data_IF_492416710304
#
_entry.id   IF_492416710304
#
_cell.length_a   1.000
_cell.length_b   1.000
_cell.length_c   1.000
_cell.angle_alpha   90.00
_cell.angle_beta   90.00
_cell.angle_gamma   90.00
#
_symmetry.space_group_name_H-M   'P 1'
#
loop_
_entity.id
_entity.type
_entity.pdbx_description
1 polymer ?
#
# COMPACT_ATOMS: atom_id res chain seq x y z
N UNK A 1 -29.82 35.76 21.16
CA UNK A 1 -28.98 34.78 21.87
C UNK A 1 -28.39 34.40 20.29
N UNK A 2 -27.96 34.97 19.39
CA UNK A 2 -26.88 34.59 18.18
C UNK A 2 -26.22 35.34 17.32
N UNK A 3 -25.78 36.14 18.16
CA UNK A 3 -24.91 37.26 17.64
C UNK A 3 -23.82 37.41 18.10
N UNK A 4 -23.47 36.63 19.26
CA UNK A 4 -21.95 36.43 19.87
C UNK A 4 -20.97 35.11 19.50
N UNK A 5 -21.75 34.06 19.06
CA UNK A 5 -21.15 33.03 18.24
C UNK A 5 -20.37 33.39 17.04
N UNK A 6 -21.14 34.39 16.41
CA UNK A 6 -20.24 34.76 15.18
C UNK A 6 -19.21 35.71 15.49
N UNK A 7 -19.01 36.37 16.38
CA UNK A 7 -17.66 37.21 16.86
C UNK A 7 -16.66 36.26 17.27
N UNK A 8 -16.62 35.30 17.41
CA UNK A 8 -15.36 34.26 17.80
C UNK A 8 -14.85 33.57 16.55
N UNK A 9 -15.43 33.38 15.54
CA UNK A 9 -15.39 32.77 14.44
C UNK A 9 -13.90 33.25 13.99
N UNK A 10 -14.04 34.67 13.43
CA UNK A 10 -12.95 35.88 12.92
C UNK A 10 -11.91 36.55 13.20
N UNK A 11 -11.59 36.47 14.65
CA UNK A 11 -10.46 36.80 15.35
C UNK A 11 -9.31 36.06 14.42
N UNK A 12 -8.46 36.60 13.95
CA UNK A 12 -7.54 36.71 13.47
C UNK A 12 -6.48 37.17 14.99
N UNK A 13 -6.00 35.88 15.72
CA UNK A 13 -6.02 36.12 16.56
C UNK A 13 -3.94 36.44 16.57
N UNK A 14 -3.68 37.45 16.53
CA UNK A 14 -2.41 38.34 16.44
C UNK A 14 -1.68 37.60 18.47
N UNK A 15 -1.69 36.21 18.32
CA UNK A 15 -1.08 35.75 19.36
C UNK A 15 -0.27 36.68 19.88
N UNK A 16 -0.22 37.51 21.21
CA UNK A 16 0.81 38.05 22.10
C UNK A 16 1.73 37.16 22.63
N UNK A 17 3.02 37.62 22.98
CA UNK A 17 4.05 36.76 23.18
C UNK A 17 3.49 36.25 24.19
N UNK A 18 2.94 36.46 25.47
CA UNK A 18 2.21 35.94 26.59
C UNK A 18 0.66 34.38 26.35
N UNK A 19 0.48 34.91 25.17
CA UNK A 19 -0.43 33.65 24.40
C UNK A 19 0.61 32.76 24.15
N UNK A 20 1.31 33.10 23.86
CA UNK A 20 2.89 31.81 22.99
C UNK A 20 3.30 31.38 23.98
N UNK A 21 4.14 31.82 25.41
CA UNK A 21 4.15 31.29 26.51
C UNK A 21 3.30 30.21 27.36
N UNK A 22 2.03 30.76 27.19
CA UNK A 22 1.19 29.93 28.11
C UNK A 22 0.78 28.38 27.16
N UNK A 23 0.87 29.01 25.69
CA UNK A 23 0.96 27.55 24.76
C UNK A 23 2.10 26.88 25.05
N UNK A 24 3.35 27.09 25.30
CA UNK A 24 4.41 26.68 25.30
C UNK A 24 4.38 25.72 26.62
N UNK A 25 3.84 26.38 27.67
CA UNK A 25 3.66 25.52 29.09
C UNK A 25 2.40 24.13 28.70
N UNK A 26 1.84 24.61 28.16
CA UNK A 26 0.54 23.45 27.64
C UNK A 26 1.15 22.22 26.80
N UNK A 27 1.99 22.55 25.65
CA UNK A 27 2.47 22.00 25.00
C UNK A 27 3.91 20.76 25.96
N UNK A 28 4.45 21.69 26.92
CA UNK A 28 5.37 20.83 27.75
C UNK A 28 4.62 19.83 28.45
N UNK A 29 3.67 19.90 28.74
CA UNK A 29 2.47 18.86 29.30
C UNK A 29 2.12 17.75 28.34
N UNK A 30 2.15 17.78 26.88
CA UNK A 30 2.26 17.21 26.11
C UNK A 30 3.17 15.32 26.28
N UNK A 31 2.62 14.54 26.85
CA UNK A 31 3.72 13.01 26.59
C UNK A 31 3.25 12.23 25.83
N UNK A 32 4.00 11.59 24.61
CA UNK A 32 3.85 10.35 23.88
C UNK A 32 4.79 9.34 24.33
N UNK A 33 4.48 8.80 24.80
CA UNK A 33 5.30 7.35 24.85
C UNK A 33 6.23 7.32 23.84
N UNK A 34 7.11 6.67 23.56
CA UNK A 34 8.11 6.37 22.25
C UNK A 34 7.55 5.46 21.78
N UNK A 35 7.23 4.40 22.34
CA UNK A 35 6.49 2.89 22.07
C UNK A 35 5.00 3.25 21.10
N UNK A 36 4.62 4.43 21.34
CA UNK A 36 3.62 4.52 20.43
C UNK A 36 3.51 4.70 18.94
N UNK A 37 5.03 5.43 18.62
CA UNK A 37 4.76 5.14 17.54
C UNK A 37 5.70 4.08 16.62
N UNK A 38 6.49 3.50 18.02
CA UNK A 38 6.86 2.84 17.59
C UNK A 38 6.07 1.05 17.29
N UNK A 39 4.91 1.37 18.11
CA UNK A 39 3.57 0.48 18.26
C UNK A 39 3.11 0.75 16.30
N UNK A 40 2.70 1.91 16.43
CA UNK A 40 2.21 2.57 15.07
C UNK A 40 3.15 1.56 13.63
N UNK A 41 4.60 2.11 13.79
CA UNK A 41 5.25 1.61 12.69
C UNK A 41 4.81 0.11 12.65
N UNK A 42 5.24 -0.83 14.07
CA UNK A 42 4.49 -2.25 13.37
C UNK A 42 3.80 -2.96 13.24
N UNK A 43 2.34 -2.25 13.13
CA UNK A 43 1.20 -2.15 12.51
C UNK A 43 1.61 -2.44 11.12
N UNK A 44 2.08 -1.03 10.78
CA UNK A 44 2.06 -1.06 9.24
C UNK A 44 3.15 -2.02 8.82
N UNK A 45 4.36 -2.43 8.97
CA UNK A 45 6.01 -3.08 9.14
C UNK A 45 5.13 -4.17 8.59
N UNK A 46 4.55 -4.54 9.80
CA UNK A 46 3.80 -6.10 9.73
C UNK A 46 3.17 -6.69 8.37
N UNK A 47 2.65 -6.01 7.55
CA UNK A 47 2.04 -6.26 6.48
C UNK A 47 3.01 -6.37 5.00
N UNK A 48 3.90 -5.37 5.42
CA UNK A 48 4.52 -5.06 4.20
C UNK A 48 5.75 -6.26 4.19
N UNK A 49 6.09 -6.33 5.99
CA UNK A 49 7.58 -7.78 5.62
C UNK A 49 6.70 -9.00 5.50
N UNK A 50 5.80 -9.42 5.76
CA UNK A 50 4.71 -10.93 5.37
C UNK A 50 4.42 -10.75 3.67
N UNK A 51 4.50 -9.49 2.93
CA UNK A 51 4.50 -9.59 1.73
C UNK A 51 5.97 -9.10 0.80
N UNK A 52 6.89 -9.47 1.93
CA UNK A 52 8.33 -9.23 1.32
C UNK A 52 8.36 -7.59 0.26
N UNK A 53 7.43 -7.06 0.52
CA UNK A 53 7.86 -5.76 -0.14
C UNK A 53 8.99 -4.80 0.23
N UNK A 54 10.00 -4.33 -0.60
CA UNK A 54 11.21 -4.10 -0.47
C UNK A 54 10.76 -2.42 0.25
N UNK A 55 10.96 -2.22 1.56
CA UNK A 55 10.61 -1.14 2.22
C UNK A 55 11.60 -0.47 3.21
N UNK A 56 11.80 0.89 3.83
CA UNK A 56 12.27 1.39 4.72
C UNK A 56 10.83 2.15 5.76
N UNK A 57 10.92 2.45 6.44
CA UNK A 57 9.94 3.11 7.97
C UNK A 57 10.88 3.63 8.64
N UNK A 58 10.64 5.34 8.63
CA UNK A 58 11.07 6.10 9.31
C UNK A 58 9.39 6.55 10.05
N UNK A 59 9.58 7.04 11.60
CA UNK A 59 8.87 7.45 12.51
C UNK A 59 9.26 8.85 12.90
N UNK A 60 8.09 9.86 13.32
CA UNK A 60 8.91 10.96 14.42
C UNK A 60 7.59 11.29 15.29
N UNK A 61 7.64 11.32 16.33
CA UNK A 61 6.35 12.01 17.16
C UNK A 61 7.30 13.47 17.24
N UNK A 62 6.45 15.02 16.98
CA UNK A 62 6.45 15.97 16.51
C UNK A 62 7.11 16.75 17.88
N UNK A 63 8.19 17.38 17.63
CA UNK A 63 9.01 18.16 19.07
C UNK A 63 8.14 19.22 19.61
N UNK A 64 7.95 19.31 20.94
CA UNK A 64 7.24 20.82 21.59
C UNK A 64 7.58 22.12 20.48
N UNK A 65 8.79 22.30 20.23
CA UNK A 65 8.67 23.27 19.62
C UNK A 65 8.38 23.32 17.90
N UNK A 66 7.93 22.06 17.62
CA UNK A 66 7.80 21.87 16.21
C UNK A 66 6.21 21.98 16.18
N UNK A 67 5.71 21.69 17.22
CA UNK A 67 3.74 21.82 17.46
C UNK A 67 3.37 23.58 18.07
N UNK A 68 4.30 24.21 18.93
CA UNK A 68 4.25 25.87 19.32
C UNK A 68 4.21 26.19 17.65
N UNK A 69 5.10 25.86 16.90
CA UNK A 69 5.37 26.43 15.80
C UNK A 69 4.70 26.64 15.05
N UNK A 70 3.75 25.12 14.80
CA UNK A 70 2.87 24.87 13.48
C UNK A 70 0.93 25.60 14.27
N UNK A 71 1.68 24.97 15.48
CA UNK A 71 0.17 25.78 16.10
C UNK A 71 -0.09 27.51 15.96
N UNK A 72 0.61 28.13 16.21
CA UNK A 72 1.01 29.56 16.15
C UNK A 72 0.30 29.63 14.56
N UNK A 73 1.13 29.21 14.00
CA UNK A 73 1.01 29.81 12.35
C UNK A 73 -0.52 30.00 11.80
N UNK A 74 -0.27 31.42 11.90
CA UNK A 74 -1.93 32.05 11.20
C UNK A 74 -2.04 31.67 9.91
N UNK A 75 -1.61 31.13 9.05
CA UNK A 75 -1.88 30.78 7.94
C UNK A 75 -2.71 29.37 8.02
N UNK A 76 -2.29 28.72 8.85
CA UNK A 76 -3.28 27.17 9.31
C UNK A 76 -3.96 27.56 10.10
N UNK A 77 -4.58 28.16 10.88
CA UNK A 77 -5.55 29.20 11.64
C UNK A 77 -5.91 27.68 12.25
N UNK A 78 -5.63 27.08 13.10
CA UNK A 78 -5.64 25.90 14.03
C UNK A 78 -6.62 25.93 14.91
N UNK A 79 -8.02 25.54 15.17
CA UNK A 79 -8.95 25.37 15.95
C UNK A 79 -9.82 24.31 16.21
N UNK A 80 -10.85 24.52 17.15
CA UNK A 80 -11.53 23.61 17.46
C UNK A 80 -12.00 22.43 16.66
N UNK A 81 -12.03 22.82 15.43
CA UNK A 81 -12.64 22.44 13.70
C UNK A 81 -11.60 21.91 12.99
N UNK A 82 -10.24 22.32 12.98
CA UNK A 82 -9.73 22.09 12.41
C UNK A 82 -8.33 21.98 12.71
N UNK A 83 -8.26 20.84 13.34
CA UNK A 83 -6.92 20.47 14.01
C UNK A 83 -5.60 20.00 13.43
N UNK A 84 -4.88 19.81 14.03
CA UNK A 84 -3.70 19.67 13.42
C UNK A 84 -3.19 17.71 13.59
N UNK A 85 -2.95 17.36 12.60
CA UNK A 85 -3.55 15.96 12.22
C UNK A 85 -1.75 14.76 12.60
N UNK A 86 -0.90 15.82 12.15
CA UNK A 86 0.08 14.69 12.31
C UNK A 86 1.54 15.19 13.17
N UNK A 87 0.67 14.90 14.44
CA UNK A 87 1.20 14.95 16.02
C UNK A 87 2.27 13.38 15.87
N UNK A 88 2.00 12.09 15.48
CA UNK A 88 2.78 10.85 14.79
C UNK A 88 3.17 11.26 13.36
N UNK A 89 4.06 10.87 12.48
CA UNK A 89 3.87 10.54 11.30
C UNK A 89 5.45 9.97 11.01
N UNK A 90 4.41 8.83 10.46
CA UNK A 90 5.31 7.49 9.50
C UNK A 90 5.69 8.04 8.40
N UNK A 91 6.99 7.83 7.76
CA UNK A 91 7.13 7.71 6.21
C UNK A 91 7.61 6.04 5.88
N UNK A 92 7.17 5.56 4.59
CA UNK A 92 7.38 4.42 4.01
C UNK A 92 7.96 4.65 2.79
N UNK A 93 9.30 4.45 2.69
CA UNK A 93 10.03 4.62 1.56
C UNK A 93 10.14 2.54 0.86
N UNK A 94 9.56 3.19 -0.25
CA UNK A 94 9.56 1.95 -1.05
C UNK A 94 10.63 1.70 -1.98
N UNK A 95 11.45 0.53 -2.45
CA UNK A 95 11.92 0.48 -3.22
C UNK A 95 11.72 0.37 -4.92
N UNK A 96 10.45 0.53 -5.16
CA UNK A 96 9.60 0.42 -6.67
C UNK A 96 8.48 1.33 -6.75
N UNK A 97 8.30 1.75 -7.37
CA UNK A 97 7.41 2.48 -7.65
C UNK A 97 5.64 2.00 -7.95
N UNK A 98 5.62 0.70 -8.03
CA UNK A 98 4.48 0.01 -8.37
C UNK A 98 4.11 -0.49 -6.93
N UNK A 99 4.84 -0.02 -5.95
CA UNK A 99 4.76 -1.03 -4.76
C UNK A 99 3.56 -0.28 -3.67
N UNK A 100 3.87 1.22 -4.37
CA UNK A 100 3.39 2.81 -3.92
C UNK A 100 1.37 2.52 -3.49
N UNK A 101 1.14 1.99 -5.05
CA UNK A 101 -0.51 1.24 -4.50
C UNK A 101 -0.81 0.47 -3.97
N UNK A 102 0.05 -0.89 -3.98
CA UNK A 102 -0.14 -2.17 -3.05
C UNK A 102 -0.13 -1.94 -1.75
N UNK A 103 1.20 -0.66 -1.18
CA UNK A 103 1.46 -0.56 -0.10
C UNK A 103 0.21 0.70 0.61
N UNK A 104 -0.25 1.27 -0.22
CA UNK A 104 -1.59 1.85 0.16
C UNK A 104 -3.07 1.42 0.50
N UNK A 105 -3.05 0.48 -0.34
CA UNK A 105 -3.96 -0.74 -0.44
C UNK A 105 -4.04 -1.69 0.83
N UNK A 106 -2.57 -1.96 1.16
CA UNK A 106 -2.44 -2.46 2.68
C UNK A 106 -2.45 -1.82 3.95
N UNK A 107 -2.28 -0.85 3.67
CA UNK A 107 -2.81 0.54 5.10
C UNK A 107 -4.37 0.42 5.47
N UNK A 108 -4.86 0.69 3.83
CA UNK A 108 -6.71 0.92 4.09
C UNK A 108 -7.34 -0.40 4.61
N UNK A 109 -6.66 -1.35 4.71
CA UNK A 109 -6.76 -2.76 5.28
C UNK A 109 -6.86 -2.52 6.65
N UNK A 110 -5.74 -1.98 7.51
CA UNK A 110 -5.36 -2.07 8.42
C UNK A 110 -6.08 -0.92 9.29
N UNK A 111 -6.72 0.23 8.60
CA UNK A 111 -7.00 2.02 8.93
C UNK A 111 -7.95 2.00 7.95
N UNK A 112 -9.61 1.67 7.94
CA UNK A 112 -10.52 2.13 7.10
C UNK A 112 -11.15 3.38 6.90
N UNK A 113 -10.68 3.82 7.98
CA UNK A 113 -11.09 5.45 7.93
C UNK A 113 -9.53 5.92 7.68
N UNK A 114 -9.31 5.76 6.55
CA UNK A 114 -8.01 7.08 5.99
C UNK A 114 -8.38 7.84 4.97
N UNK A 115 -8.00 9.02 4.93
CA UNK A 115 -8.37 10.05 3.70
C UNK A 115 -6.95 10.87 3.33
N UNK A 116 -6.72 10.21 2.02
CA UNK A 116 -5.50 10.13 1.10
C UNK A 116 -5.35 11.81 0.05
N UNK A 117 -4.44 12.13 0.59
CA UNK A 117 -3.93 13.37 -0.19
C UNK A 117 -3.21 13.34 -1.51
N UNK A 118 -3.38 12.53 -2.86
CA UNK A 118 -2.35 12.19 -3.54
C UNK A 118 -1.93 13.49 -4.34
N UNK A 119 -1.23 14.25 -4.52
CA UNK A 119 -1.04 15.01 -5.70
C UNK A 119 -1.39 15.17 -7.04
N UNK A 120 -1.99 15.22 -7.88
CA UNK A 120 -2.45 15.17 -9.20
C UNK A 120 -1.18 15.34 -10.33
N UNK A 121 -0.26 14.78 -11.22
CA UNK A 121 0.56 15.12 -12.08
C UNK A 121 -0.05 16.32 -13.01
N UNK A 122 0.26 17.00 -13.22
CA UNK A 122 -0.17 18.13 -14.00
C UNK A 122 0.80 17.87 -15.50
N UNK A 123 0.56 18.06 -16.72
CA UNK A 123 1.12 17.84 -17.85
C UNK A 123 2.06 19.50 -18.27
N UNK A 124 1.91 20.30 -17.62
CA UNK A 124 3.04 21.18 -17.58
C UNK A 124 3.96 21.66 -16.26
N UNK A 125 3.59 20.95 -15.25
CA UNK A 125 4.99 21.15 -13.98
C UNK A 125 5.05 19.35 -13.44
N UNK A 126 6.48 19.49 -13.38
CA UNK A 126 6.99 18.17 -12.53
C UNK A 126 7.04 18.99 -11.13
N UNK A 127 5.82 17.94 -10.45
CA UNK A 127 5.82 18.51 -8.72
C UNK A 127 6.04 17.27 -8.64
N UNK A 128 6.67 16.65 -7.13
CA UNK A 128 6.96 15.68 -6.57
C UNK A 128 5.46 14.91 -6.09
N UNK A 129 6.02 13.85 -6.70
CA UNK A 129 4.14 12.58 -6.56
C UNK A 129 4.32 12.76 -4.89
N UNK A 130 3.36 13.52 -4.19
CA UNK A 130 3.03 13.02 -3.06
C UNK A 130 1.67 12.25 -1.96
N UNK A 131 2.01 11.35 -1.96
CA UNK A 131 0.96 10.30 -1.17
C UNK A 131 1.07 10.33 0.32
N UNK A 132 0.50 10.80 0.63
CA UNK A 132 0.16 11.00 2.21
C UNK A 132 -1.23 11.15 2.74
N UNK A 133 -1.20 10.39 3.77
CA UNK A 133 -2.79 9.41 4.38
C UNK A 133 -2.70 10.30 5.69
N UNK A 134 -3.78 10.45 6.30
CA UNK A 134 -4.02 10.46 7.75
C UNK A 134 -5.59 9.47 7.98
N UNK A 135 -4.75 9.34 8.99
CA UNK A 135 -5.55 7.63 9.94
C UNK A 135 -6.00 7.89 11.00
N UNK A 136 -6.95 7.73 11.57
CA UNK A 136 -7.10 7.77 12.84
C UNK A 136 -6.03 6.51 13.71
N UNK A 137 -6.14 7.20 14.79
CA UNK A 137 -5.02 6.88 16.10
C UNK A 137 -6.29 5.58 16.33
N UNK A 138 -6.19 4.14 16.91
CA UNK A 138 -6.39 2.99 17.32
C UNK A 138 -6.79 3.51 18.73
N UNK A 139 -7.99 3.29 19.09
CA UNK A 139 -8.27 3.78 20.51
C UNK A 139 -7.09 3.78 21.42
N UNK A 140 -6.94 2.64 21.76
CA UNK A 140 -5.93 1.68 22.72
C UNK A 140 -4.44 2.25 22.65
N UNK A 141 -4.10 2.89 21.74
CA UNK A 141 -3.20 3.76 20.89
C UNK A 141 -2.76 5.21 21.51
N UNK A 142 -4.39 5.59 21.58
CA UNK A 142 -4.41 7.18 21.76
C UNK A 142 -4.70 7.32 23.20
N UNK A 143 -4.97 6.29 23.91
CA UNK A 143 -5.87 6.15 25.42
C UNK A 143 -4.05 6.05 25.82
N UNK A 144 -2.75 5.92 25.68
CA UNK A 144 -1.89 6.15 26.43
C UNK A 144 -0.60 7.28 25.70
N UNK A 145 -2.06 8.10 25.01
CA UNK A 145 -1.11 9.83 24.95
C UNK A 145 -1.76 10.46 26.08
N UNK A 146 -1.24 11.50 26.39
CA UNK A 146 -1.84 12.55 27.93
C UNK A 146 -2.67 13.10 27.71
N UNK A 147 -3.75 13.29 28.42
CA UNK A 147 -5.66 13.65 27.97
C UNK A 147 -5.20 15.03 27.29
N UNK A 148 -3.98 15.80 28.38
CA UNK A 148 -3.96 17.16 27.74
C UNK A 148 -3.79 17.67 25.80
N UNK A 149 -3.14 16.55 25.55
CA UNK A 149 -2.66 17.26 23.68
C UNK A 149 -4.11 17.02 23.78
N UNK A 150 -5.42 16.31 23.84
CA UNK A 150 -6.83 16.58 23.34
C UNK A 150 -7.19 17.88 23.77
N UNK A 151 -6.85 18.67 24.75
CA UNK A 151 -7.51 19.73 25.22
C UNK A 151 -6.62 20.92 23.90
N UNK A 152 -5.59 21.04 23.71
CA UNK A 152 -5.02 21.72 22.42
C UNK A 152 -5.74 21.06 20.55
N UNK A 153 -5.51 21.95 19.84
CA UNK A 153 -6.49 21.59 18.45
C UNK A 153 -5.01 20.77 17.82
N UNK A 154 -5.31 19.43 18.60
CA UNK A 154 -4.53 18.36 17.85
C UNK A 154 -5.62 17.20 17.73
N UNK A 155 -5.37 16.54 16.61
CA UNK A 155 -6.76 15.85 16.30
C UNK A 155 -6.09 14.39 16.78
N UNK A 156 -7.22 12.77 17.03
CA UNK A 156 -6.20 11.71 17.38
C UNK A 156 -5.98 10.56 16.02
N UNK A 157 -4.73 11.52 14.97
CA UNK A 157 -4.66 11.22 13.81
C UNK A 157 -3.24 10.72 13.83
N UNK A 158 -2.52 10.33 13.09
CA UNK A 158 -1.28 10.03 12.40
C UNK A 158 -1.18 10.37 11.29
N UNK A 159 0.08 10.76 10.56
CA UNK A 159 0.21 11.43 9.16
C UNK A 159 0.80 9.74 8.90
N UNK A 160 0.73 9.49 7.44
CA UNK A 160 1.75 8.26 6.87
C UNK A 160 2.16 9.40 5.50
N UNK A 161 3.02 8.35 5.25
CA UNK A 161 3.93 9.85 3.74
C UNK A 161 4.79 8.38 2.93
N UNK A 162 3.45 7.75 2.04
CA UNK A 162 4.50 7.03 1.23
C UNK A 162 5.67 7.57 -0.03
N UNK A 163 6.88 7.06 -0.60
CA UNK A 163 7.68 7.69 -1.62
C UNK A 163 8.68 6.74 -1.64
N UNK A 164 9.16 6.44 -2.99
CA UNK A 164 10.28 5.72 -3.63
C UNK A 164 11.10 6.63 -2.53
N UNK A 165 12.33 5.38 -2.89
CA UNK A 165 13.88 5.58 -2.49
C UNK A 165 14.42 7.18 -3.66
N UNK A 166 13.98 7.09 -4.86
CA UNK A 166 14.28 8.24 -5.46
C UNK A 166 14.10 9.53 -5.07
N UNK A 167 12.42 9.48 -4.97
CA UNK A 167 11.44 10.48 -4.63
C UNK A 167 12.00 11.24 -2.91
N UNK A 168 12.53 10.22 -2.19
CA UNK A 168 12.60 10.29 -0.88
C UNK A 168 13.96 11.10 -0.41
N UNK A 169 15.28 10.96 -1.57
CA UNK A 169 16.87 11.58 -1.53
C UNK A 169 16.38 12.91 -2.49
N UNK A 170 15.46 12.83 -3.12
CA UNK A 170 15.19 14.54 -3.72
C UNK A 170 14.65 15.02 -2.70
N UNK A 171 13.56 14.70 -1.91
CA UNK A 171 12.58 15.63 -1.39
C UNK A 171 13.66 15.83 0.03
N UNK A 172 14.28 15.48 0.60
CA UNK A 172 15.35 15.96 1.90
C UNK A 172 16.28 16.71 1.45
N UNK A 173 16.69 16.43 0.16
CA UNK A 173 17.70 17.67 -0.55
C UNK A 173 17.13 19.04 -0.88
N UNK A 174 15.62 19.08 -1.16
CA UNK A 174 15.01 20.06 -1.71
C UNK A 174 14.40 20.60 -0.77
N UNK A 175 14.16 20.22 0.34
CA UNK A 175 13.66 20.23 1.90
C UNK A 175 14.54 21.66 2.54
N UNK A 176 16.04 21.00 2.30
CA UNK A 176 16.85 21.51 3.16
C UNK A 176 17.49 22.54 2.28
N UNK A 177 17.44 22.88 0.70
CA UNK A 177 18.16 23.83 0.04
C UNK A 177 16.88 24.83 -0.38
N UNK A 178 15.69 24.56 -0.07
CA UNK A 178 14.55 25.53 -0.95
C UNK A 178 13.66 26.13 0.31
N UNK A 179 13.78 24.85 1.27
CA UNK A 179 12.31 25.20 1.97
C UNK A 179 13.13 26.11 3.51
N UNK A 180 14.03 25.12 3.68
CA UNK A 180 14.99 26.71 4.68
C UNK A 180 15.86 27.57 4.76
N UNK A 181 16.30 27.75 3.66
CA UNK A 181 17.09 28.61 3.10
C UNK A 181 15.75 29.80 1.80
N UNK A 182 15.02 29.66 2.49
CA UNK A 182 13.75 30.71 1.05
C UNK A 182 14.55 31.84 0.23
N UNK A 183 15.77 32.65 1.49
CA UNK A 183 16.07 33.92 0.85
C UNK A 183 16.83 33.53 -0.16
N UNK A 184 16.99 32.41 -0.02
CA UNK A 184 18.50 32.18 -1.64
C UNK A 184 18.22 32.23 -3.09
N UNK A 185 16.55 31.73 -2.94
CA UNK A 185 15.58 31.44 -4.05
C UNK A 185 14.76 32.73 -4.50
N UNK A 186 15.04 33.91 -3.81
CA UNK A 186 14.01 34.93 -4.16
C UNK A 186 14.90 35.94 -5.26
N UNK A 187 16.32 35.32 -5.93
CA UNK A 187 17.08 36.20 -6.63
C UNK A 187 17.33 35.57 -7.89
N UNK A 188 16.40 36.57 -8.92
CA UNK A 188 16.25 35.74 -10.77
C UNK A 188 16.95 35.03 -11.13
N UNK A 189 18.85 35.08 -10.46
CA UNK A 189 20.01 34.56 -10.92
C UNK A 189 19.16 33.03 -10.54
N UNK A 190 18.53 32.69 -9.39
CA UNK A 190 18.13 31.28 -8.69
C UNK A 190 17.19 30.87 -8.99
N UNK A 191 16.54 31.54 -10.12
CA UNK A 191 15.58 30.47 -10.87
C UNK A 191 16.20 29.37 -12.51
N UNK A 192 16.92 29.62 -12.68
CA UNK A 192 17.67 28.85 -13.23
C UNK A 192 18.81 27.46 -12.36
N UNK A 193 18.50 27.38 -11.15
CA UNK A 193 18.70 26.71 -9.72
C UNK A 193 17.61 26.06 -9.80
N UNK A 194 16.38 26.50 -9.58
CA UNK A 194 15.01 25.47 -9.63
C UNK A 194 14.76 25.09 -10.83
N UNK A 195 15.02 25.71 -11.34
CA UNK A 195 14.93 24.39 -13.04
C UNK A 195 16.21 23.58 -13.06
N UNK A 196 16.92 23.46 -12.38
CA UNK A 196 17.71 22.57 -12.53
C UNK A 196 17.30 21.55 -11.69
N UNK A 197 17.00 21.81 -10.72
CA UNK A 197 16.73 20.81 -8.84
C UNK A 197 15.04 20.35 -9.80
N UNK A 198 14.50 20.89 -10.16
CA UNK A 198 13.42 20.12 -10.80
C UNK A 198 13.16 19.22 -12.10
N UNK A 199 14.47 19.36 -12.83
CA UNK A 199 15.07 18.28 -13.88
C UNK A 199 15.34 17.23 -13.42
N UNK A 200 16.19 17.32 -11.95
CA UNK A 200 16.32 15.86 -11.50
C UNK A 200 15.38 15.58 -10.83
N UNK A 201 14.34 16.10 -10.61
CA UNK A 201 13.15 15.62 -10.06
C UNK A 201 12.34 14.52 -11.30
N UNK A 202 12.40 15.17 -12.59
CA UNK A 202 12.11 14.83 -13.59
C UNK A 202 12.48 13.40 -13.96
N UNK A 203 14.12 13.62 -13.84
CA UNK A 203 15.18 12.27 -14.15
C UNK A 203 15.07 11.23 -13.06
N UNK A 204 14.77 11.31 -11.87
CA UNK A 204 14.27 10.52 -10.75
C UNK A 204 13.19 9.82 -11.13
N UNK A 205 12.03 10.70 -11.32
CA UNK A 205 10.76 9.66 -11.93
C UNK A 205 11.04 8.92 -12.94
N UNK A 206 11.53 9.54 -14.47
CA UNK A 206 12.32 8.64 -15.12
C UNK A 206 12.48 7.26 -14.50
N UNK A 207 13.73 7.58 -13.72
CA UNK A 207 14.78 6.14 -13.21
C UNK A 207 13.49 5.30 -13.02
N UNK A 208 12.63 5.67 -11.95
CA UNK A 208 11.71 4.90 -11.36
C UNK A 208 11.12 4.06 -12.16
N UNK A 209 10.36 4.65 -13.00
CA UNK A 209 9.67 3.94 -14.31
C UNK A 209 10.35 2.76 -14.99
N UNK A 210 11.87 3.41 -15.38
CA UNK A 210 12.94 2.30 -16.15
C UNK A 210 13.34 1.27 -15.39
N UNK A 211 13.15 1.18 -13.89
CA UNK A 211 13.87 -0.08 -13.24
C UNK A 211 12.14 -0.45 -13.32
N UNK A 212 11.10 -0.64 -13.25
CA UNK A 212 9.94 -1.22 -13.92
C UNK A 212 10.06 -1.88 -15.14
N UNK A 213 10.12 -1.14 -16.24
CA UNK A 213 10.29 -1.96 -17.54
C UNK A 213 11.81 -2.57 -17.82
N UNK A 214 12.82 -2.52 -16.82
CA UNK A 214 13.76 -3.65 -17.16
C UNK A 214 13.30 -4.70 -16.25
N UNK A 215 12.85 -4.85 -15.10
CA UNK A 215 12.49 -5.74 -14.41
C UNK A 215 11.43 -6.64 -15.20
N UNK A 216 10.58 -6.28 -15.94
CA UNK A 216 9.44 -6.93 -16.99
C UNK A 216 10.10 -7.33 -18.17
N UNK A 217 11.45 -6.44 -18.47
CA UNK A 217 11.55 -6.93 -20.01
C UNK A 217 12.77 -8.54 -19.90
N UNK A 218 13.43 -7.97 -18.18
CA UNK A 218 14.23 -9.62 -17.43
C UNK A 218 13.05 -10.47 -17.48
N UNK A 219 12.08 -10.24 -16.62
CA UNK A 219 10.95 -11.21 -16.63
C UNK A 219 10.65 -12.07 -18.21
N UNK A 220 10.26 -11.34 -19.09
CA UNK A 220 10.22 -12.08 -20.42
C UNK A 220 11.45 -12.92 -20.93
N UNK A 221 12.38 -12.50 -20.62
CA UNK A 221 13.92 -13.25 -21.13
C UNK A 221 14.05 -14.19 -20.31
N UNK A 222 13.46 -14.54 -19.28
CA UNK A 222 13.55 -15.47 -18.44
C UNK A 222 12.61 -16.53 -18.39
N UNK A 223 11.16 -16.27 -19.01
CA UNK A 223 10.49 -16.54 -19.17
C UNK A 223 10.72 -17.42 -20.92
N UNK A 224 11.13 -16.69 -21.72
CA UNK A 224 11.49 -17.30 -23.01
C UNK A 224 12.83 -18.68 -22.60
N UNK A 225 13.53 -18.40 -21.42
CA UNK A 225 14.60 -19.33 -21.37
C UNK A 225 14.43 -20.44 -20.48
N UNK A 226 12.72 -20.46 -19.79
CA UNK A 226 12.43 -21.33 -19.16
C UNK A 226 13.11 -21.21 -17.51
N UNK A 227 13.86 -19.92 -17.61
CA UNK A 227 14.90 -20.00 -15.78
C UNK A 227 13.50 -19.24 -15.46
N UNK A 228 12.36 -20.22 -14.71
CA UNK A 228 11.38 -19.99 -13.66
C UNK A 228 12.13 -18.86 -12.46
N UNK A 229 12.82 -19.21 -12.08
CA UNK A 229 13.57 -19.11 -10.81
C UNK A 229 13.55 -17.11 -10.97
N UNK A 230 14.62 -16.82 -11.88
CA UNK A 230 14.39 -15.62 -12.25
C UNK A 230 13.55 -14.53 -12.89
N UNK A 231 12.68 -15.70 -13.52
CA UNK A 231 11.41 -15.20 -13.96
C UNK A 231 10.28 -14.56 -12.63
N UNK A 232 10.19 -15.21 -11.80
CA UNK A 232 9.50 -14.96 -10.69
C UNK A 232 10.67 -14.30 -9.82
N UNK A 233 11.47 -14.10 -9.60
CA UNK A 233 12.34 -12.73 -9.18
C UNK A 233 12.40 -11.40 -9.66
N UNK A 234 12.44 -10.83 -10.98
CA UNK A 234 11.72 -10.23 -11.99
C UNK A 234 10.21 -10.07 -11.77
N UNK A 235 9.54 -10.53 -12.09
CA UNK A 235 8.41 -10.59 -12.24
C UNK A 235 7.59 -9.98 -10.90
N UNK A 236 7.53 -10.46 -9.42
CA UNK A 236 7.58 -10.62 -8.28
C UNK A 236 7.90 -9.23 -7.35
N UNK A 237 9.26 -8.97 -8.09
CA UNK A 237 10.22 -8.49 -7.09
C UNK A 237 9.92 -8.18 -5.57
N UNK A 238 10.17 -9.41 -4.93
CA UNK A 238 9.54 -9.70 -4.03
C UNK A 238 10.64 -9.63 -2.88
N UNK A 239 11.04 -9.53 -1.66
CA UNK A 239 12.20 -10.26 -0.72
C UNK A 239 12.31 -11.58 -0.85
N UNK A 240 12.74 -11.76 -0.92
CA UNK A 240 12.40 -13.79 -1.55
C UNK A 240 13.58 -14.47 -1.14
N UNK A 241 13.71 -15.85 -0.20
CA UNK A 241 14.90 -16.01 -0.28
C UNK A 241 15.88 -16.85 -1.49
N UNK A 242 17.15 -16.30 -1.61
CA UNK A 242 17.61 -17.31 -2.80
C UNK A 242 17.78 -18.40 -2.87
N UNK A 243 16.53 -18.98 -2.64
CA UNK A 243 16.71 -20.64 -2.96
C UNK A 243 16.75 -21.41 -4.53
N UNK A 244 17.37 -21.85 -5.06
CA UNK A 244 16.93 -22.46 -6.23
C UNK A 244 15.69 -23.63 -6.46
N UNK A 245 15.23 -23.29 -7.67
CA UNK A 245 13.85 -24.15 -7.82
C UNK A 245 13.93 -25.38 -7.63
N UNK A 246 12.87 -26.06 -7.06
CA UNK A 246 13.24 -27.46 -6.58
C UNK A 246 13.33 -28.83 -7.61
N UNK A 247 13.98 -29.69 -8.46
CA UNK A 247 13.76 -29.53 -9.37
C UNK A 247 12.37 -30.37 -10.14
N UNK A 248 12.00 -31.13 -8.86
CA UNK A 248 10.47 -31.25 -9.08
C UNK A 248 9.89 -30.47 -9.91
N UNK A 249 9.70 -29.25 -9.18
CA UNK A 249 9.07 -28.23 -9.55
C UNK A 249 9.07 -27.58 -11.03
N UNK A 250 10.40 -27.51 -11.21
CA UNK A 250 11.27 -27.57 -12.66
C UNK A 250 10.93 -28.27 -13.65
N UNK A 251 11.03 -29.73 -13.39
CA UNK A 251 10.37 -30.42 -14.24
C UNK A 251 9.12 -30.42 -14.84
N UNK A 252 8.19 -30.09 -13.58
CA UNK A 252 6.88 -29.78 -14.18
C UNK A 252 6.47 -28.45 -15.06
N UNK A 253 7.25 -27.54 -14.43
CA UNK A 253 6.55 -26.19 -15.60
C UNK A 253 7.49 -26.58 -16.57
N UNK A 254 9.09 -27.65 -16.98
CA UNK A 254 9.22 -27.51 -18.11
C UNK A 254 8.25 -28.32 -19.08
N UNK A 255 7.85 -29.33 -18.53
CA UNK A 255 6.59 -30.44 -19.19
C UNK A 255 5.50 -29.89 -19.73
N UNK A 256 5.34 -28.20 -18.80
CA UNK A 256 3.51 -27.69 -18.88
C UNK A 256 4.05 -26.10 -18.92
N UNK A 257 4.45 -25.78 -20.04
CA UNK A 257 4.97 -24.49 -20.02
C UNK A 257 3.63 -23.69 -20.17
N UNK A 258 2.20 -24.21 -20.21
CA UNK A 258 0.81 -22.77 -19.98
C UNK A 258 1.44 -22.66 -18.37
N UNK A 259 1.54 -23.88 -17.25
CA UNK A 259 1.93 -23.00 -16.08
C UNK A 259 2.96 -21.96 -15.86
N UNK A 260 3.97 -21.68 -16.43
CA UNK A 260 4.94 -21.03 -16.47
C UNK A 260 4.41 -19.56 -17.22
N UNK A 261 3.48 -19.74 -17.88
CA UNK A 261 3.04 -18.85 -18.94
C UNK A 261 1.87 -18.11 -17.72
N UNK A 262 1.52 -18.84 -16.86
CA UNK A 262 0.09 -18.39 -15.91
C UNK A 262 1.02 -17.40 -14.43
N UNK A 263 2.32 -18.28 -14.23
CA UNK A 263 2.86 -17.76 -12.85
C UNK A 263 3.19 -16.18 -13.81
N UNK A 264 3.81 -15.95 -14.69
CA UNK A 264 4.26 -14.74 -15.61
C UNK A 264 2.97 -13.89 -15.74
N UNK A 265 1.65 -14.24 -15.83
CA UNK A 265 0.64 -13.60 -16.23
C UNK A 265 0.03 -13.41 -14.97
N UNK A 266 0.28 -13.77 -13.61
CA UNK A 266 -0.74 -13.13 -12.68
C UNK A 266 -0.31 -12.24 -12.27
N UNK A 267 -1.35 -11.22 -11.66
CA UNK A 267 -0.86 -9.81 -11.36
C UNK A 267 -0.57 -9.29 -10.20
N UNK A 268 0.58 -9.10 -10.00
CA UNK A 268 1.63 -8.99 -8.33
C UNK A 268 0.90 -8.53 -7.23
N UNK A 269 -0.55 -7.77 -7.67
CA UNK A 269 -1.17 -7.19 -6.57
C UNK A 269 -2.25 -8.33 -6.77
N UNK A 270 -2.26 -9.11 -6.99
CA UNK A 270 -3.35 -10.07 -6.64
C UNK A 270 -3.04 -11.46 -5.86
N UNK A 271 -1.28 -11.49 -5.93
CA UNK A 271 -0.49 -12.48 -5.57
C UNK A 271 -0.62 -12.09 -3.98
N UNK A 272 -0.30 -10.58 -3.90
CA UNK A 272 0.59 -10.44 -2.37
C UNK A 272 -0.87 -9.60 -1.71
N UNK A 273 -2.24 -9.47 -2.50
CA UNK A 273 -3.30 -9.87 -1.64
C UNK A 273 -3.46 -11.22 -1.11
N UNK A 274 -3.21 -11.88 -1.85
CA UNK A 274 -3.71 -13.72 -1.05
C UNK A 274 -2.27 -13.89 -0.36
N UNK A 275 -1.34 -13.31 -0.69
CA UNK A 275 -0.29 -13.97 0.98
C UNK A 275 -1.01 -13.02 2.46
N UNK A 276 -1.24 -11.76 2.09
CA UNK A 276 -1.98 -10.96 3.29
C UNK A 276 -2.88 -12.10 3.54
N UNK A 277 -4.21 -12.53 3.15
CA UNK A 277 -5.35 -12.89 3.35
C UNK A 277 -5.40 -14.29 3.90
N UNK A 278 -4.01 -15.43 3.46
CA UNK A 278 -4.01 -16.79 3.80
C UNK A 278 -2.79 -17.07 4.29
N UNK A 279 -1.44 -16.18 4.51
CA UNK A 279 -0.55 -16.47 5.22
C UNK A 279 0.40 -15.58 6.03
N UNK A 280 0.96 -15.37 7.24
CA UNK A 280 1.06 -15.23 7.91
C UNK A 280 2.55 -15.30 7.99
N UNK A 281 2.89 -16.29 8.25
CA UNK A 281 4.68 -16.98 8.77
C UNK A 281 5.73 -17.58 7.25
N UNK A 282 5.38 -17.37 6.38
CA UNK A 282 5.23 -18.22 5.52
C UNK A 282 6.96 -17.43 5.10
N UNK A 283 8.10 -18.17 5.08
CA UNK A 283 9.45 -18.02 4.11
C UNK A 283 8.89 -17.92 2.53
N UNK A 284 9.43 -16.32 2.37
CA UNK A 284 8.74 -16.20 0.43
C UNK A 284 10.33 -16.49 0.03
N UNK A 285 9.88 -17.94 -0.84
CA UNK A 285 10.91 -18.24 -1.86
C UNK A 285 10.73 -18.29 -3.37
N UNK A 286 10.82 -18.78 -4.65
CA UNK A 286 10.09 -19.45 -5.43
C UNK A 286 9.80 -20.50 -5.52
N UNK A 287 9.87 -21.61 -4.32
CA UNK A 287 9.53 -22.59 -4.54
C UNK A 287 7.76 -22.62 -3.81
N UNK A 288 8.13 -21.72 -2.82
CA UNK A 288 6.67 -21.59 -1.88
C UNK A 288 5.95 -20.67 -3.00
N UNK A 289 5.78 -19.80 -3.42
CA UNK A 289 5.24 -18.71 -4.44
C UNK A 289 4.74 -19.66 -5.51
N UNK A 290 5.52 -20.77 -6.20
CA UNK A 290 4.70 -21.52 -6.70
C UNK A 290 3.48 -21.97 -6.32
N UNK A 291 4.08 -22.88 -4.93
CA UNK A 291 2.78 -23.57 -4.08
C UNK A 291 2.00 -22.91 -4.28
N UNK A 292 1.74 -21.65 -3.40
CA UNK A 292 0.88 -20.06 -3.36
C UNK A 292 0.13 -20.04 -4.21
N UNK A 293 0.49 -19.84 -5.56
CA UNK A 293 0.24 -19.85 -7.00
C UNK A 293 -1.18 -21.13 -7.05
N UNK A 294 -0.38 -21.94 -7.13
CA UNK A 294 -0.71 -23.68 -7.24
C UNK A 294 -1.89 -23.60 -6.80
N UNK A 295 -1.66 -23.36 -5.13
CA UNK A 295 -3.03 -23.90 -4.18
C UNK A 295 -4.38 -22.87 -4.49
N UNK A 296 -4.25 -21.42 -4.64
CA UNK A 296 -4.89 -20.64 -4.61
C UNK A 296 -5.26 -20.24 -6.40
N UNK A 297 -4.66 -20.33 -7.05
CA UNK A 297 -5.04 -20.05 -8.45
C UNK A 297 -5.08 -21.65 -9.66
N UNK A 298 -4.12 -22.03 -9.83
CA UNK A 298 -4.18 -22.94 -10.82
C UNK A 298 -4.88 -24.67 -10.33
N UNK A 299 -4.63 -25.11 -8.95
CA UNK A 299 -4.87 -26.37 -8.76
C UNK A 299 -4.82 -27.24 -9.73
N UNK A 300 -3.51 -27.23 -10.31
CA UNK A 300 -2.98 -28.18 -10.84
C UNK A 300 -2.21 -29.89 -10.03
N UNK A 301 -2.89 -30.36 -10.07
CA UNK A 301 -2.63 -31.99 -9.62
C UNK A 301 -1.04 -31.80 -9.05
N UNK A 302 -0.19 -31.99 -10.46
CA UNK A 302 0.72 -32.54 -10.35
C UNK A 302 1.86 -32.08 -9.29
N UNK A 303 1.92 -30.24 -9.64
CA UNK A 303 2.41 -29.17 -8.27
C UNK A 303 1.93 -29.56 -6.89
N UNK A 304 0.87 -30.25 -6.75
CA UNK A 304 -0.01 -30.13 -5.72
C UNK A 304 0.64 -31.33 -4.95
N UNK A 305 0.88 -32.51 -5.38
CA UNK A 305 1.18 -33.80 -5.09
C UNK A 305 2.90 -33.39 -4.73
N UNK A 306 3.53 -32.91 -5.79
CA UNK A 306 4.97 -32.35 -5.72
C UNK A 306 4.92 -31.52 -4.19
N UNK A 307 4.49 -30.60 -4.40
CA UNK A 307 4.49 -29.70 -2.81
C UNK A 307 3.75 -30.68 -1.82
N UNK A 308 3.14 -31.30 -1.77
CA UNK A 308 2.85 -31.88 -0.81
C UNK A 308 4.74 -32.87 -0.15
N UNK A 309 4.77 -33.37 -1.44
CA UNK A 309 6.14 -34.36 -0.70
C UNK A 309 7.29 -33.69 -0.29
N UNK A 310 7.49 -32.26 -0.78
CA UNK A 310 8.21 -31.07 -0.79
C UNK A 310 8.27 -30.77 0.84
N UNK A 311 6.95 -31.05 1.21
CA UNK A 311 6.68 -30.17 2.63
C UNK A 311 6.72 -28.62 2.53
N UNK A 312 6.67 -27.85 1.24
CA UNK A 312 6.86 -26.36 0.87
C UNK A 312 5.64 -25.99 1.39
N UNK A 313 4.54 -26.16 1.89
CA UNK A 313 3.70 -25.53 2.53
C UNK A 313 3.34 -26.42 3.62
N UNK A 314 3.56 -25.85 5.07
CA UNK A 314 3.29 -26.35 6.57
C UNK A 314 1.43 -25.73 6.69
N UNK A 315 1.35 -26.54 7.09
CA UNK A 315 -0.17 -26.53 7.53
C UNK A 315 -0.46 -25.05 8.79
N UNK A 316 0.84 -25.24 9.30
CA UNK A 316 0.75 -24.68 10.42
C UNK A 316 0.96 -23.16 9.91
N UNK A 317 0.97 -22.52 8.64
CA UNK A 317 1.43 -21.38 7.60
C UNK A 317 0.28 -20.61 7.30
N UNK A 318 -0.77 -22.05 6.82
CA UNK A 318 -1.85 -21.77 6.18
C UNK A 318 -3.33 -21.31 7.58
N UNK A 319 -3.19 -19.77 7.71
CA UNK A 319 -4.66 -19.58 8.47
C UNK A 319 -5.88 -19.64 7.20
N UNK A 320 -7.29 -20.14 7.92
CA UNK A 320 -8.28 -20.13 7.54
C UNK A 320 -8.27 -18.31 6.83
N UNK A 321 -8.93 -18.25 5.42
CA UNK A 321 -8.94 -16.90 5.56
C UNK A 321 -10.07 -15.87 5.88
N UNK A 322 -9.83 -14.96 6.55
CA UNK A 322 -11.02 -14.16 7.17
C UNK A 322 -12.22 -14.23 6.20
N UNK A 323 -13.68 -15.39 6.29
CA UNK A 323 -14.59 -15.55 5.96
C UNK A 323 -15.01 -14.54 4.81
N UNK A 324 -14.71 -13.10 5.19
CA UNK A 324 -15.75 -12.24 4.56
C UNK A 324 -14.53 -11.68 3.75
N UNK A 325 -13.40 -12.01 3.47
CA UNK A 325 -12.15 -10.94 2.92
C UNK A 325 -11.69 -11.95 1.49
N UNK A 326 -11.63 -13.14 2.01
CA UNK A 326 -10.52 -14.11 1.06
C UNK A 326 -11.79 -14.50 -0.39
N UNK A 327 -13.12 -14.35 0.06
CA UNK A 327 -13.96 -14.72 -1.23
C UNK A 327 -13.88 -13.52 -2.31
N UNK A 328 -13.69 -12.30 -1.96
CA UNK A 328 -13.52 -11.38 -3.59
C UNK A 328 -12.10 -11.93 -4.21
N UNK A 329 -11.29 -11.98 -3.69
CA UNK A 329 -10.33 -12.36 -4.03
C UNK A 329 -10.14 -13.64 -5.29
N UNK A 330 -10.49 -14.85 -4.24
CA UNK A 330 -10.98 -15.89 -5.36
C UNK A 330 -11.96 -15.69 -6.38
N UNK A 331 -12.32 -14.97 -5.95
CA UNK A 331 -14.02 -14.59 -6.99
C UNK A 331 -13.35 -14.04 -8.56
N UNK A 332 -12.81 -12.96 -7.77
CA UNK A 332 -12.32 -11.72 -9.36
C UNK A 332 -11.09 -12.96 -9.89
N UNK A 333 -10.62 -13.56 -9.54
CA UNK A 333 -9.22 -14.92 -10.06
C UNK A 333 -10.28 -15.76 -10.71
N UNK A 334 -11.02 -16.54 -10.25
CA UNK A 334 -12.32 -17.14 -11.10
C UNK A 334 -13.10 -16.52 -12.16
N UNK A 335 -13.72 -15.54 -12.54
CA UNK A 335 -14.30 -14.49 -13.20
C UNK A 335 -12.98 -14.14 -13.97
N UNK A 336 -11.97 -13.86 -14.13
CA UNK A 336 -11.30 -13.65 -15.26
C UNK A 336 -10.79 -15.31 -15.97
N UNK A 337 -10.64 -16.26 -15.11
CA UNK A 337 -10.48 -17.48 -16.02
C UNK A 337 -11.49 -18.18 -16.80
N UNK A 338 -12.40 -17.94 -16.10
CA UNK A 338 -14.14 -17.90 -17.16
C UNK A 338 -14.02 -17.15 -17.84
N UNK A 339 -13.53 -16.01 -17.94
CA UNK A 339 -13.84 -14.80 -19.04
C UNK A 339 -12.80 -15.01 -19.84
N UNK A 340 -11.50 -15.70 -19.90
CA UNK A 340 -10.81 -16.09 -20.72
C UNK A 340 -10.75 -16.76 -21.76
N UNK A 341 -11.61 -17.86 -20.66
CA UNK A 341 -11.75 -19.06 -21.64
C UNK A 341 -12.63 -18.83 -22.84
N UNK A 342 -14.25 -18.72 -21.93
CA UNK A 342 -15.09 -17.59 -22.87
C UNK A 342 -15.03 -16.84 -24.00
N UNK A 343 -14.04 -15.42 -24.06
CA UNK A 343 -13.27 -14.83 -25.09
C UNK A 343 -12.73 -15.70 -26.16
N UNK A 344 -12.19 -16.88 -25.98
CA UNK A 344 -11.66 -17.71 -26.77
C UNK A 344 -12.80 -17.95 -28.09
N UNK A 345 -14.15 -18.06 -27.62
CA UNK A 345 -15.30 -18.79 -28.16
C UNK A 345 -15.88 -17.36 -28.77
N UNK A 346 -16.29 -16.58 -29.90
CA UNK A 346 -16.70 -15.79 -30.59
C UNK A 346 -18.31 -15.50 -29.73
N UNK A 347 -18.29 -14.88 -28.83
CA UNK A 347 -19.70 -15.29 -28.01
C UNK A 347 -19.93 -13.68 -27.64
N UNK A 348 -20.85 -13.01 -27.99
CA UNK A 348 -21.02 -11.19 -27.37
C UNK A 348 -21.07 -11.58 -26.09
N UNK A 349 -20.20 -10.10 -25.66
CA UNK A 349 -20.09 -9.88 -24.06
C UNK A 349 -21.26 -9.80 -22.95
N UNK A 350 -22.17 -9.70 -23.31
CA UNK A 350 -23.45 -9.44 -22.92
C UNK A 350 -23.68 -11.39 -21.95
N UNK A 351 -23.98 -12.21 -23.18
CA UNK A 351 -23.93 -13.60 -22.93
C UNK A 351 -22.78 -14.02 -22.23
N UNK A 352 -21.60 -13.72 -22.41
CA UNK A 352 -19.97 -13.71 -21.88
C UNK A 352 -20.16 -14.00 -19.99
N UNK A 353 -20.45 -12.51 -19.92
CA UNK A 353 -20.82 -12.40 -18.80
C UNK A 353 -22.20 -12.74 -17.81
N UNK A 354 -23.19 -13.45 -18.71
CA UNK A 354 -24.22 -13.59 -18.07
C UNK A 354 -23.51 -15.42 -17.76
N UNK A 355 -23.10 -16.20 -18.39
CA UNK A 355 -22.41 -17.12 -18.30
C UNK A 355 -21.70 -17.64 -17.49
N UNK A 356 -20.71 -16.86 -17.55
CA UNK A 356 -19.59 -16.64 -16.35
C UNK A 356 -19.83 -16.06 -15.16
N UNK A 357 -21.61 -15.71 -14.89
CA UNK A 357 -21.34 -15.19 -13.67
C UNK A 357 -22.36 -16.71 -13.02
N UNK A 358 -23.05 -17.15 -13.64
CA UNK A 358 -23.30 -18.91 -13.82
C UNK A 358 -22.80 -19.59 -13.17
N UNK A 359 -21.38 -20.02 -13.46
CA UNK A 359 -20.32 -20.78 -13.67
C UNK A 359 -19.56 -20.40 -11.73
N UNK A 360 -19.35 -18.78 -11.67
CA UNK A 360 -18.63 -18.49 -10.59
C UNK A 360 -19.89 -19.09 -9.50
N UNK A 361 -21.07 -18.52 -9.55
CA UNK A 361 -22.47 -18.82 -8.51
C UNK A 361 -22.21 -20.38 -8.56
N UNK A 362 -22.23 -20.93 -9.65
CA UNK A 362 -22.60 -22.48 -8.91
C UNK A 362 -21.60 -23.08 -8.42
N UNK A 363 -20.03 -22.74 -9.20
CA UNK A 363 -18.54 -23.19 -9.02
C UNK A 363 -18.33 -22.70 -6.91
N UNK A 364 -18.78 -21.34 -6.60
CA UNK A 364 -18.37 -20.92 -5.19
C UNK A 364 -19.79 -21.56 -4.54
N UNK A 365 -20.83 -22.32 -4.89
CA UNK A 365 -21.76 -23.03 -3.82
C UNK A 365 -20.82 -24.35 -3.95
N UNK A 366 -20.76 -25.06 -5.00
CA UNK A 366 -19.96 -26.43 -4.55
C UNK A 366 -19.17 -26.50 -4.14
N UNK A 367 -18.16 -25.29 -3.62
CA UNK A 367 -16.65 -25.51 -3.87
C UNK A 367 -16.57 -24.97 -1.95
N UNK A 368 -17.59 -24.37 -1.83
CA UNK A 368 -17.48 -23.75 -0.11
C UNK A 368 -19.13 -23.70 0.62
N UNK A 369 -19.93 -24.82 0.10
CA UNK A 369 -20.86 -24.96 0.54
C UNK A 369 -20.86 -25.19 1.90
N UNK A 370 -20.08 -26.60 1.91
CA UNK A 370 -19.41 -27.35 3.32
C UNK A 370 -18.77 -26.59 3.82
N UNK A 371 -17.68 -25.28 3.83
CA UNK A 371 -17.05 -24.86 4.19
C UNK A 371 -17.93 -23.18 4.62
N UNK A 372 -18.79 -22.40 4.18
CA UNK A 372 -19.43 -21.91 4.61
C UNK A 372 -21.43 -22.00 4.51
N UNK A 373 -22.04 -23.11 5.34
CA UNK A 373 -23.29 -23.13 4.95
C UNK A 373 -24.36 -22.14 4.66
N UNK A 374 -25.02 -22.12 3.78
CA UNK A 374 -25.40 -20.63 3.44
C UNK A 374 -25.25 -19.56 2.54
N UNK A 375 -23.84 -19.58 2.11
CA UNK A 375 -23.82 -19.43 0.30
C UNK A 375 -24.31 -19.31 -0.44
N UNK A 376 -25.06 -19.73 -0.68
CA UNK A 376 -26.32 -19.67 -1.40
C UNK A 376 -27.47 -19.27 -1.18
N UNK A 377 -28.12 -18.54 -0.20
CA UNK A 377 -29.27 -17.98 0.24
C UNK A 377 -28.68 -15.87 0.14
N UNK A 378 -26.65 -15.68 0.05
CA UNK A 378 -27.06 -14.85 -0.38
C UNK A 378 -25.92 -14.37 -1.92
N UNK A 379 -27.41 -13.43 -2.35
CA UNK A 379 -27.23 -12.82 -3.69
C UNK A 379 -26.06 -12.37 -3.37
N UNK A 380 -24.48 -13.14 -4.60
CA UNK A 380 -23.31 -12.11 -4.27
C UNK A 380 -23.76 -11.14 -5.57
N UNK A 381 -23.81 -10.09 -5.03
CA UNK A 381 -24.01 -8.96 -5.72
C UNK A 381 -22.50 -8.26 -6.92
N UNK A 382 -23.18 -9.38 -8.37
CA UNK A 382 -21.92 -9.40 -9.29
C UNK A 382 -21.56 -7.56 -9.63
N UNK A 383 -22.52 -6.40 -8.83
CA UNK A 383 -22.14 -5.70 -9.41
C UNK A 383 -20.68 -4.42 -8.88
N UNK A 384 -20.14 -5.55 -7.84
CA UNK A 384 -18.92 -5.37 -7.92
C UNK A 384 -17.69 -5.69 -8.85
N UNK A 385 -18.19 -6.03 -9.60
CA UNK A 385 -17.26 -6.84 -10.67
C UNK A 385 -17.28 -6.15 -11.99
N UNK A 386 -17.47 -4.51 -12.24
CA UNK A 386 -16.74 -4.04 -13.20
C UNK A 386 -15.39 -3.72 -13.58
N UNK A 387 -15.33 -4.82 -14.30
CA UNK A 387 -13.59 -4.90 -14.95
C UNK A 387 -14.18 -4.08 -16.28
N UNK A 388 -13.16 -3.09 -16.05
CA UNK A 388 -13.00 -1.63 -17.69
C UNK A 388 -12.23 -3.28 -18.13
N UNK A 389 -12.78 -3.78 -18.93
CA UNK A 389 -12.31 -4.62 -20.31
C UNK A 389 -11.67 -3.73 -21.25
N UNK A 390 -10.70 -3.12 -21.43
CA UNK A 390 -9.71 -2.54 -21.89
C UNK A 390 -8.82 -3.36 -22.64
#
# INVERSE_FOLDING_TARGET
MNQDYNKVINRHIDLDDNDIETLRQKVSQITVPETVADDMREIIEGPLNRCGIYHRIFYRVKSEDSIVTKLTNVSKNYNAYHKMQDLIGLRIVLYYVDDIKICKDLIEREFPECEWAVSSQTTSEFKSMKTNGVMSLPKYIADRISPQTWELPIDKTFEVQIRTMAFEGWHEIEHDMRYKYTKMWEHDESRHYARKLNSVLATLELCDDSIISMLEEMGHTYYKEKDWNSMIRCHYHLRITPDDLHPQLQEILDGNISIGKFIYKLERADFIMTLMDCYKDIELSSNSIIAIINEHFLHNKEISEAVSKLGLLKEKSYEQPNREKALPTLTRFNVFRSLTYLKESDIDSELIFMAASEIIHKWIIEKYENIFPGISQHRIHLSLIRWDIR
#
